data_IF_183614914118
#
_entry.id   IF_183614914118
#
_cell.length_a   1.000
_cell.length_b   1.000
_cell.length_c   1.000
_cell.angle_alpha   90.00
_cell.angle_beta   90.00
_cell.angle_gamma   90.00
#
_symmetry.space_group_name_H-M   'P 1'
#
loop_
_entity.id
_entity.type
_entity.pdbx_description
1 polymer ?
#
# COMPACT_ATOMS: atom_id res chain seq x y z
N UNK A 1 -27.52 -12.40 11.32
CA UNK A 1 -26.80 -11.95 12.61
C UNK A 1 -25.52 -13.14 12.90
N UNK A 2 -24.46 -12.46 12.17
CA UNK A 2 -23.04 -13.18 12.55
C UNK A 2 -22.71 -13.14 14.07
N UNK A 3 -22.16 -14.18 14.42
CA UNK A 3 -21.53 -14.19 15.64
C UNK A 3 -20.68 -14.21 15.88
N UNK A 4 -19.91 -13.09 16.93
CA UNK A 4 -18.59 -13.16 16.73
C UNK A 4 -18.15 -13.27 18.32
N UNK A 5 -18.19 -14.27 18.74
CA UNK A 5 -18.24 -14.39 20.37
C UNK A 5 -16.58 -14.92 20.63
N UNK A 6 -15.98 -16.12 19.90
CA UNK A 6 -14.79 -16.19 19.99
C UNK A 6 -13.80 -15.34 19.49
N UNK A 7 -13.91 -14.46 18.50
CA UNK A 7 -12.93 -13.11 18.00
C UNK A 7 -12.83 -12.11 19.30
N UNK A 8 -14.46 -12.04 20.29
CA UNK A 8 -14.52 -11.26 21.29
C UNK A 8 -13.46 -12.21 22.31
N UNK A 9 -13.40 -12.95 22.44
CA UNK A 9 -12.51 -13.83 23.18
C UNK A 9 -10.99 -14.13 23.27
N UNK A 10 -10.98 -13.74 21.97
CA UNK A 10 -9.76 -14.08 21.82
C UNK A 10 -8.68 -12.78 21.32
N UNK A 11 -10.11 -11.22 21.30
CA UNK A 11 -9.24 -10.18 21.49
C UNK A 11 -9.13 -9.35 23.23
N UNK A 12 -9.86 -10.32 23.91
CA UNK A 12 -9.81 -10.15 25.37
C UNK A 12 -8.50 -10.48 25.86
N UNK A 13 -8.34 -11.89 25.47
CA UNK A 13 -6.94 -12.05 25.70
C UNK A 13 -5.36 -10.97 25.23
N UNK A 14 -5.84 -10.65 23.60
CA UNK A 14 -4.87 -10.07 23.12
C UNK A 14 -4.43 -8.95 23.88
N UNK A 15 -5.23 -8.35 24.50
CA UNK A 15 -5.50 -6.71 24.83
C UNK A 15 -4.37 -6.64 26.41
N UNK A 16 -4.67 -8.19 26.60
CA UNK A 16 -2.90 -7.87 27.70
C UNK A 16 -1.51 -8.40 27.17
N UNK A 17 -1.72 -9.16 26.43
CA UNK A 17 -0.48 -9.40 25.24
C UNK A 17 0.39 -8.26 24.85
N UNK A 18 -0.49 -7.73 23.91
CA UNK A 18 0.25 -6.80 22.97
C UNK A 18 -0.46 -5.26 23.12
N UNK A 19 0.53 -3.99 22.64
CA UNK A 19 -0.32 -3.08 22.60
C UNK A 19 -1.93 -2.51 21.79
N UNK A 20 -2.59 -2.48 22.78
CA UNK A 20 -4.07 -2.74 21.94
C UNK A 20 -4.44 -3.56 21.30
N UNK A 21 -3.81 -4.70 22.13
CA UNK A 21 -4.39 -6.37 21.45
C UNK A 21 -3.65 -6.55 20.02
N UNK A 22 -2.68 -5.49 19.45
CA UNK A 22 -2.29 -5.85 18.49
C UNK A 22 -0.81 -5.50 17.73
N UNK A 23 -0.59 -6.18 16.84
CA UNK A 23 0.58 -6.12 15.74
C UNK A 23 0.94 -5.04 14.91
N UNK A 24 -0.17 -4.34 14.45
CA UNK A 24 -0.29 -3.25 13.47
C UNK A 24 -1.64 -2.43 13.97
N UNK A 25 -1.78 -0.82 14.10
CA UNK A 25 -2.77 -0.11 14.95
C UNK A 25 -3.96 -0.77 14.04
N UNK A 26 -4.42 -0.55 12.45
CA UNK A 26 -5.24 -0.92 11.89
C UNK A 26 -6.02 -2.37 12.17
N UNK A 27 -5.28 -3.15 12.73
CA UNK A 27 -6.01 -4.06 12.96
C UNK A 27 -6.83 -4.28 14.33
N UNK A 28 -7.08 -3.09 15.15
CA UNK A 28 -7.54 -3.08 16.18
C UNK A 28 -9.01 -2.34 16.15
N UNK A 29 -9.53 -2.21 14.52
CA UNK A 29 -10.87 -1.88 14.11
C UNK A 29 -11.32 -0.56 14.93
N UNK A 30 -10.27 0.34 15.39
CA UNK A 30 -10.49 1.63 16.30
C UNK A 30 -11.59 2.36 15.09
N UNK A 31 -11.12 2.88 14.41
CA UNK A 31 -11.76 3.55 12.59
C UNK A 31 -13.38 3.32 12.45
N UNK A 32 -13.51 1.85 13.06
CA UNK A 32 -15.08 1.32 12.53
C UNK A 32 -15.82 1.03 14.22
N UNK A 33 -14.95 1.30 15.25
CA UNK A 33 -15.82 0.72 15.99
C UNK A 33 -16.58 -0.73 16.71
N UNK A 34 -15.58 -1.40 15.52
CA UNK A 34 -16.30 -2.93 15.88
C UNK A 34 -15.29 -3.53 16.37
N UNK A 35 -15.75 -5.05 16.86
CA UNK A 35 -14.53 -5.87 17.86
C UNK A 35 -13.70 -6.29 16.85
N UNK A 36 -12.40 -6.41 16.52
CA UNK A 36 -11.67 -6.99 15.59
C UNK A 36 -12.24 -8.43 15.15
N UNK A 37 -12.14 -8.79 14.01
CA UNK A 37 -12.30 -10.29 13.45
C UNK A 37 -11.13 -10.71 12.85
N UNK A 38 -10.91 -11.91 14.25
CA UNK A 38 -9.88 -13.09 14.36
C UNK A 38 -10.17 -13.95 12.94
N UNK A 39 -8.98 -13.97 12.01
CA UNK A 39 -8.93 -14.84 10.75
C UNK A 39 -8.48 -15.66 11.29
N UNK A 40 -9.40 -17.05 10.49
CA UNK A 40 -8.56 -18.56 10.91
C UNK A 40 -7.49 -19.08 9.51
N UNK A 41 -8.30 -18.48 8.31
CA UNK A 41 -7.82 -19.55 6.99
C UNK A 41 -8.25 -18.33 5.90
N UNK A 42 -8.27 -18.57 4.61
CA UNK A 42 -8.80 -18.50 3.84
C UNK A 42 -8.32 -18.81 2.01
N UNK A 43 -8.99 -18.77 1.58
CA UNK A 43 -8.95 -19.31 -0.20
C UNK A 43 -9.27 -19.09 -1.46
N UNK A 44 -8.40 -18.67 -2.20
CA UNK A 44 -9.56 -17.27 -3.28
C UNK A 44 -9.49 -16.28 -2.98
N UNK A 45 -10.75 -15.66 -3.48
CA UNK A 45 -11.63 -14.21 -2.69
C UNK A 45 -12.18 -14.35 -1.63
N UNK A 46 -11.86 -15.34 -0.95
CA UNK A 46 -12.30 -15.83 0.50
C UNK A 46 -11.70 -16.00 1.25
N UNK A 47 -12.35 -14.93 2.81
CA UNK A 47 -11.35 -15.27 4.19
C UNK A 47 -12.47 -15.77 5.73
N UNK A 48 -12.13 -16.62 6.27
CA UNK A 48 -13.26 -16.93 7.56
C UNK A 48 -12.47 -16.87 8.63
N UNK A 49 -13.27 -16.30 9.24
CA UNK A 49 -13.23 -16.12 11.20
C UNK A 49 -12.59 -17.18 12.20
N UNK A 50 -12.34 -16.80 13.13
CA UNK A 50 -12.54 -18.11 13.83
C UNK A 50 -13.87 -18.40 14.86
N UNK A 51 -14.78 -17.33 14.59
CA UNK A 51 -16.69 -17.95 14.46
C UNK A 51 -16.91 -18.69 13.22
N UNK A 52 -15.89 -18.81 12.35
CA UNK A 52 -16.44 -19.63 11.11
C UNK A 52 -16.96 -19.10 9.95
N UNK A 53 -17.74 -18.00 10.13
CA UNK A 53 -17.81 -16.90 9.12
C UNK A 53 -17.06 -16.60 7.86
N UNK A 54 -17.99 -16.66 6.63
CA UNK A 54 -17.22 -16.48 5.46
C UNK A 54 -17.24 -15.27 5.25
N UNK A 55 -16.29 -14.72 4.32
CA UNK A 55 -16.23 -13.18 3.49
C UNK A 55 -15.64 -12.96 2.08
N UNK A 56 -15.91 -12.34 1.43
CA UNK A 56 -15.33 -11.76 0.67
C UNK A 56 -14.23 -10.99 1.05
N UNK A 57 -13.20 -11.09 0.54
CA UNK A 57 -12.07 -10.37 1.40
C UNK A 57 -11.24 -9.18 -0.12
N UNK A 58 -12.09 -8.03 0.15
CA UNK A 58 -10.85 -6.92 -0.74
C UNK A 58 -9.44 -6.06 0.43
N UNK A 59 -9.38 -6.90 1.44
CA UNK A 59 -8.23 -6.29 2.20
C UNK A 59 -7.16 -7.23 2.00
N UNK A 60 -7.30 -8.50 1.49
CA UNK A 60 -5.84 -9.29 1.07
C UNK A 60 -4.49 -8.46 1.40
N UNK A 61 -4.72 -8.67 3.02
CA UNK A 61 -3.59 -8.74 3.80
C UNK A 61 -3.19 -7.30 3.53
N UNK A 62 -3.47 -6.06 3.46
CA UNK A 62 -3.54 -4.61 2.76
C UNK A 62 -2.88 -4.55 1.18
N UNK A 63 -3.13 -6.14 0.13
CA UNK A 63 -2.47 -5.27 -0.97
C UNK A 63 -1.79 -6.69 -1.55
N UNK A 64 -0.77 -7.78 -0.57
CA UNK A 64 0.26 -8.52 -0.89
C UNK A 64 -0.69 -9.92 -1.73
N UNK A 65 -1.69 -10.36 -1.46
CA UNK A 65 -2.67 -11.53 -2.16
C UNK A 65 -2.84 -11.05 -2.97
N UNK A 66 -2.07 -10.96 -3.88
CA UNK A 66 -3.11 -10.22 -5.43
C UNK A 66 -3.56 -11.80 -6.53
N UNK A 67 -3.10 -12.69 -6.04
CA UNK A 67 -3.98 -14.07 -6.08
C UNK A 67 -4.95 -14.69 -5.73
N UNK A 68 -5.81 -13.94 -4.32
CA UNK A 68 -6.10 -14.36 -3.26
C UNK A 68 -5.64 -15.21 -2.37
N UNK A 69 -6.13 -15.80 -1.37
CA UNK A 69 -5.29 -16.36 -0.33
C UNK A 69 -5.03 -18.04 -0.75
N UNK A 70 -4.04 -18.44 -0.68
CA UNK A 70 -3.50 -19.82 -0.64
C UNK A 70 -3.52 -20.42 -2.33
N UNK A 71 -3.07 -19.23 -3.45
CA UNK A 71 -2.85 -19.84 -4.30
C UNK A 71 -1.98 -21.11 -4.51
N UNK A 72 -2.23 -22.65 -4.92
CA UNK A 72 -1.52 -23.15 -5.45
C UNK A 72 -0.06 -23.45 -5.74
N UNK A 73 -0.05 -22.51 -6.56
CA UNK A 73 2.01 -22.26 -6.95
C UNK A 73 2.72 -22.19 -6.05
N UNK A 74 1.84 -20.89 -4.91
CA UNK A 74 2.98 -20.15 -4.40
C UNK A 74 2.84 -21.05 -3.27
N UNK A 75 1.79 -21.43 -2.51
CA UNK A 75 1.91 -22.83 -1.60
C UNK A 75 2.90 -24.13 -1.65
N UNK A 76 2.75 -24.74 -3.13
CA UNK A 76 3.40 -25.62 -3.48
C UNK A 76 5.40 -25.58 -3.42
N UNK A 77 5.53 -23.91 -4.14
CA UNK A 77 6.28 -23.40 -3.92
C UNK A 77 7.27 -23.55 -2.33
N UNK A 78 6.53 -22.75 -1.90
CA UNK A 78 6.85 -22.80 -0.03
C UNK A 78 7.01 -23.53 0.84
N UNK A 79 6.27 -24.98 0.31
CA UNK A 79 6.47 -26.27 0.98
C UNK A 79 7.70 -26.85 0.27
N UNK A 80 8.35 -26.52 -1.03
CA UNK A 80 9.38 -27.07 -1.68
C UNK A 80 10.56 -26.44 -1.07
N UNK A 81 10.54 -25.81 -0.84
CA UNK A 81 11.78 -24.42 -0.18
C UNK A 81 12.13 -25.01 1.22
N UNK A 82 11.23 -24.87 2.05
CA UNK A 82 10.81 -25.24 3.31
C UNK A 82 11.37 -26.57 3.35
N UNK A 83 10.82 -27.54 2.42
CA UNK A 83 12.04 -29.01 2.83
C UNK A 83 13.40 -28.98 2.70
N UNK A 84 13.99 -28.02 2.50
CA UNK A 84 15.27 -27.41 1.88
C UNK A 84 16.00 -26.73 2.41
N UNK A 85 15.61 -26.06 3.40
CA UNK A 85 15.60 -24.70 4.56
C UNK A 85 15.20 -23.48 3.65
N UNK A 86 14.84 -22.58 4.53
CA UNK A 86 14.28 -21.69 4.70
C UNK A 86 15.18 -19.88 4.60
N UNK A 87 16.26 -19.93 5.16
CA UNK A 87 17.79 -19.30 5.12
C UNK A 87 18.86 -19.63 5.41
N UNK A 88 20.05 -19.53 4.75
CA UNK A 88 21.17 -19.80 4.60
C UNK A 88 22.52 -18.30 5.09
N UNK A 89 21.89 -17.59 5.19
CA UNK A 89 22.90 -16.14 5.38
C UNK A 89 23.84 -16.14 4.51
N UNK A 90 24.29 -16.97 2.95
CA UNK A 90 24.70 -16.96 1.99
C UNK A 90 23.92 -16.51 0.62
N UNK A 91 24.74 -16.02 -0.58
CA UNK A 91 24.22 -15.67 -1.61
C UNK A 91 22.97 -17.17 -2.15
N UNK A 92 21.91 -17.10 -2.99
CA UNK A 92 21.41 -18.26 -3.45
C UNK A 92 20.66 -17.90 -4.91
N UNK A 93 20.67 -18.78 -6.18
CA UNK A 93 19.79 -18.58 -7.25
C UNK A 93 18.59 -18.21 -7.13
N UNK A 94 18.12 -18.31 -6.07
CA UNK A 94 16.83 -17.58 -6.41
C UNK A 94 16.79 -16.69 -6.20
N UNK A 95 17.54 -15.80 -5.45
CA UNK A 95 17.72 -14.57 -5.04
C UNK A 95 17.62 -13.89 -6.63
N UNK A 96 18.68 -14.47 -6.97
CA UNK A 96 18.77 -13.88 -8.33
C UNK A 96 17.65 -13.70 -9.53
N UNK A 97 17.01 -14.98 -9.62
CA UNK A 97 15.83 -15.58 -10.29
C UNK A 97 15.05 -14.11 -10.01
N UNK A 98 14.57 -13.86 -8.84
CA UNK A 98 13.85 -12.69 -8.38
C UNK A 98 14.53 -11.47 -8.79
N UNK A 99 15.19 -11.07 -8.52
CA UNK A 99 16.11 -9.33 -8.99
C UNK A 99 16.10 -9.62 -10.82
N UNK A 100 16.36 -10.47 -11.45
CA UNK A 100 16.21 -10.40 -12.55
C UNK A 100 14.69 -10.02 -13.27
N UNK A 101 13.29 -11.06 -12.47
CA UNK A 101 12.09 -10.26 -13.14
C UNK A 101 11.85 -8.97 -12.46
N UNK A 102 12.01 -9.17 -11.35
CA UNK A 102 11.79 -7.31 -10.80
C UNK A 102 12.73 -6.21 -11.71
N UNK A 103 13.59 -6.42 -12.23
CA UNK A 103 14.33 -5.59 -13.34
C UNK A 103 13.72 -5.66 -14.47
N UNK A 104 13.39 -6.70 -15.04
CA UNK A 104 12.04 -6.42 -16.49
C UNK A 104 11.22 -5.84 -16.63
N UNK A 105 9.99 -5.87 -14.67
CA UNK A 105 9.18 -6.02 -14.91
C UNK A 105 8.35 -4.22 -14.54
N UNK A 106 10.16 -3.28 -13.93
CA UNK A 106 9.73 -2.26 -13.15
C UNK A 106 10.85 -1.41 -14.16
N UNK A 107 10.66 -0.52 -15.06
CA UNK A 107 11.01 0.42 -16.20
C UNK A 107 12.37 1.19 -15.08
N UNK A 108 12.05 1.53 -14.48
CA UNK A 108 13.38 2.46 -13.15
C UNK A 108 14.46 1.84 -13.28
N UNK A 109 14.04 0.45 -12.73
CA UNK A 109 15.12 -0.47 -11.86
C UNK A 109 16.15 -1.36 -12.94
N UNK A 110 17.02 -0.46 -12.57
CA UNK A 110 18.34 -1.36 -13.58
C UNK A 110 19.03 -2.15 -12.45
N UNK A 111 18.85 -1.86 -11.36
CA UNK A 111 19.40 -2.97 -9.54
C UNK A 111 18.77 -2.49 -8.74
N UNK A 112 18.63 -3.72 -7.94
CA UNK A 112 17.73 -4.00 -7.48
C UNK A 112 18.50 -4.67 -5.93
N UNK A 113 18.14 -3.67 -4.47
CA UNK A 113 18.08 -4.38 -3.20
C UNK A 113 16.89 -5.08 -2.48
N UNK A 114 16.60 -6.51 -2.03
CA UNK A 114 15.94 -6.87 -1.31
C UNK A 114 16.13 -6.59 0.30
N UNK A 115 14.98 -6.30 0.90
CA UNK A 115 14.47 -6.12 1.99
C UNK A 115 13.20 -7.16 2.29
N UNK A 116 12.82 -6.80 4.06
CA UNK A 116 12.02 -7.30 4.45
C UNK A 116 10.72 -6.72 4.62
N UNK A 117 10.44 -5.14 4.38
CA UNK A 117 9.65 -4.90 4.18
C UNK A 117 9.51 -3.43 3.48
N UNK A 118 8.30 -2.76 3.31
CA UNK A 118 8.32 -1.56 2.44
C UNK A 118 9.43 -0.62 3.80
N UNK A 119 9.11 -0.63 4.81
CA UNK A 119 9.68 0.39 5.67
C UNK A 119 11.32 0.58 5.50
N UNK A 120 11.97 -0.80 5.77
CA UNK A 120 13.36 -1.04 5.12
C UNK A 120 13.29 -0.32 3.78
N UNK A 121 12.80 -0.51 2.94
CA UNK A 121 12.89 -0.28 1.38
C UNK A 121 12.84 1.56 0.96
N UNK A 122 12.25 1.89 2.21
CA UNK A 122 11.95 3.30 2.23
C UNK A 122 13.05 4.19 2.85
N UNK A 123 13.44 3.92 4.13
CA UNK A 123 14.34 4.21 5.02
C UNK A 123 16.04 3.87 4.08
N UNK A 124 15.86 3.27 3.34
CA UNK A 124 16.89 2.55 2.66
C UNK A 124 17.50 3.86 1.52
N UNK A 125 16.10 3.90 0.64
CA UNK A 125 16.38 4.63 -0.59
C UNK A 125 16.30 6.21 0.05
N UNK A 126 16.00 7.10 1.41
CA UNK A 126 16.16 7.88 1.68
C UNK A 126 17.67 7.98 2.04
N UNK A 127 18.38 7.29 2.62
CA UNK A 127 19.50 6.94 2.94
C UNK A 127 20.47 7.39 1.59
N UNK A 128 19.86 5.97 0.97
CA UNK A 128 21.03 6.01 -0.48
C UNK A 128 20.85 7.78 -1.41
N UNK A 129 19.52 8.63 -1.26
CA UNK A 129 19.38 10.04 -1.73
C UNK A 129 20.18 11.05 -1.20
N UNK A 130 20.34 11.02 0.27
CA UNK A 130 20.81 11.70 1.15
C UNK A 130 22.46 11.36 0.76
N UNK A 131 22.84 9.77 0.58
CA UNK A 131 24.41 10.20 0.50
C UNK A 131 24.65 10.11 -1.02
N UNK A 132 24.22 10.01 -1.89
CA UNK A 132 24.24 10.04 -3.56
C UNK A 132 24.57 11.73 -3.99
N UNK A 133 23.43 12.37 -3.35
CA UNK A 133 23.59 13.89 -3.33
C UNK A 133 24.04 14.57 -2.44
N UNK A 134 24.98 14.58 -1.74
CA UNK A 134 25.16 14.59 -0.33
C UNK A 134 24.31 15.91 0.52
N UNK A 135 23.01 15.91 0.32
CA UNK A 135 22.27 17.14 0.84
C UNK A 135 21.18 15.95 1.72
N UNK A 136 20.51 16.83 2.49
CA UNK A 136 19.74 16.91 3.73
C UNK A 136 18.26 16.76 3.94
N UNK A 137 17.59 17.23 2.93
CA UNK A 137 16.21 17.52 2.97
C UNK A 137 15.85 16.35 2.18
N UNK A 138 14.59 15.79 2.74
CA UNK A 138 13.72 15.11 2.16
C UNK A 138 12.28 15.52 2.13
N UNK A 139 11.47 15.75 0.69
CA UNK A 139 10.33 15.94 0.37
C UNK A 139 9.35 14.75 0.61
N UNK A 140 8.17 15.39 1.38
CA UNK A 140 6.61 14.46 1.41
C UNK A 140 5.80 14.66 0.80
N UNK A 141 4.89 14.03 1.06
CA UNK A 141 3.73 14.46 0.52
C UNK A 141 2.69 14.19 2.00
N UNK A 142 1.72 15.36 2.40
CA UNK A 142 0.62 15.41 3.58
C UNK A 142 -0.33 14.32 2.92
N UNK A 143 -0.69 13.44 4.26
CA UNK A 143 -1.72 12.18 4.00
C UNK A 143 -0.92 11.31 3.34
N UNK A 144 0.30 10.82 2.33
CA UNK A 144 1.02 9.94 2.28
C UNK A 144 1.82 9.10 3.44
N UNK A 145 2.34 7.59 3.49
CA UNK A 145 2.39 6.71 4.49
C UNK A 145 3.23 6.12 3.89
N UNK A 146 5.09 5.78 4.07
CA UNK A 146 6.09 5.39 3.41
C UNK A 146 6.46 4.47 4.04
N UNK A 147 6.54 3.81 5.02
CA UNK A 147 6.54 3.82 6.89
C UNK A 147 6.85 4.26 7.89
N UNK A 148 7.78 3.48 8.51
CA UNK A 148 7.74 4.34 10.07
C UNK A 148 9.00 4.67 10.70
N UNK A 149 9.59 4.76 9.67
CA UNK A 149 11.08 5.24 9.35
C UNK A 149 11.37 6.62 10.03
N UNK A 150 11.54 7.21 10.98
CA UNK A 150 11.80 8.46 11.86
C UNK A 150 11.58 9.55 10.67
N UNK A 151 12.31 9.74 9.76
CA UNK A 151 11.91 11.02 8.52
C UNK A 151 10.57 11.19 7.71
N UNK A 152 9.77 10.20 8.00
CA UNK A 152 8.79 9.72 6.96
C UNK A 152 7.39 10.33 8.70
N UNK A 153 7.41 9.94 9.55
CA UNK A 153 6.70 10.15 10.41
C UNK A 153 6.43 11.43 10.81
N UNK A 154 6.65 12.39 9.74
CA UNK A 154 6.21 14.04 10.23
C UNK A 154 4.53 13.84 9.17
N UNK A 155 3.69 14.45 9.49
CA UNK A 155 2.50 14.55 9.04
C UNK A 155 2.18 13.11 7.96
N UNK A 156 2.17 12.02 8.64
CA UNK A 156 2.19 10.75 8.50
C UNK A 156 0.40 10.65 8.05
N UNK A 157 -0.47 11.07 7.54
CA UNK A 157 -1.77 10.54 7.22
C UNK A 157 -2.63 9.91 8.37
N UNK A 158 -3.62 9.11 7.52
CA UNK A 158 -4.68 8.78 8.25
C UNK A 158 -4.44 7.81 9.35
N UNK A 159 -3.18 6.45 9.56
CA UNK A 159 -3.25 5.51 10.81
C UNK A 159 -2.29 6.39 11.90
N UNK A 160 -1.48 7.58 11.72
CA UNK A 160 -1.15 8.35 12.68
C UNK A 160 -1.66 9.41 12.96
N UNK A 161 -3.18 10.14 12.43
CA UNK A 161 -3.89 11.03 12.73
C UNK A 161 -5.33 10.08 13.26
N UNK A 162 -5.20 8.67 13.17
CA UNK A 162 -6.64 7.79 13.87
C UNK A 162 -5.93 7.88 15.37
N UNK A 163 -4.87 7.86 15.81
CA UNK A 163 -4.12 8.52 17.12
C UNK A 163 -4.34 9.96 17.33
N UNK A 164 -4.55 10.81 16.70
CA UNK A 164 -4.56 11.98 17.62
C UNK A 164 -3.47 12.79 17.34
N UNK A 165 -2.91 12.29 17.01
CA UNK A 165 -0.68 12.93 17.15
C UNK A 165 -1.08 13.94 15.98
N UNK A 166 -0.24 15.23 15.86
CA UNK A 166 -0.21 16.16 14.89
C UNK A 166 1.16 15.99 14.56
N UNK A 167 2.14 14.53 14.99
CA UNK A 167 3.58 14.29 14.63
C UNK A 167 3.94 12.77 15.44
N UNK A 168 4.20 11.96 15.41
CA UNK A 168 4.87 10.99 16.55
C UNK A 168 5.87 11.39 17.40
N UNK A 169 5.44 11.16 18.41
CA UNK A 169 6.53 11.50 19.85
C UNK A 169 7.69 10.47 19.49
N UNK A 170 8.63 10.81 19.77
CA UNK A 170 9.66 9.77 19.74
C UNK A 170 11.00 10.38 18.85
N UNK A 171 10.36 11.08 17.35
CA UNK A 171 11.12 11.64 16.52
C UNK A 171 11.52 12.57 16.79
N UNK A 172 13.03 13.05 17.18
CA UNK A 172 13.70 14.24 17.88
C UNK A 172 13.30 15.63 16.84
N UNK A 173 13.64 16.58 17.19
CA UNK A 173 13.44 17.88 15.72
C UNK A 173 15.13 18.20 15.06
N UNK A 174 15.25 17.26 15.13
CA UNK A 174 16.56 17.10 14.26
C UNK A 174 16.61 16.44 12.91
N UNK A 175 15.89 15.38 12.81
CA UNK A 175 15.23 14.39 12.25
C UNK A 175 13.99 15.46 11.57
N UNK A 176 13.10 15.84 12.23
CA UNK A 176 11.82 16.52 11.76
C UNK A 176 12.20 17.96 10.81
N UNK A 177 13.32 19.05 11.34
CA UNK A 177 13.26 20.12 10.37
C UNK A 177 13.86 19.54 9.02
N UNK A 178 14.52 18.35 8.89
CA UNK A 178 15.05 17.74 7.46
C UNK A 178 13.92 17.08 6.96
N UNK A 179 12.40 17.29 6.99
CA UNK A 179 11.44 16.59 6.19
C UNK A 179 10.45 17.81 6.15
N UNK A 180 10.68 18.49 4.61
CA UNK A 180 9.61 18.88 4.19
C UNK A 180 8.49 18.29 3.58
N UNK A 181 7.35 18.59 4.18
CA UNK A 181 5.87 18.11 3.76
C UNK A 181 4.74 19.06 2.87
N UNK A 182 4.20 18.88 2.06
CA UNK A 182 3.36 19.51 1.18
C UNK A 182 2.24 18.64 0.74
N UNK A 183 0.89 19.40 0.57
CA UNK A 183 -0.22 18.70 0.00
C UNK A 183 0.41 18.07 -1.37
N UNK A 184 -0.78 16.80 -1.02
CA UNK A 184 -0.31 15.90 -2.51
C UNK A 184 -1.30 16.42 -3.56
N UNK A 185 -1.00 16.40 -4.72
CA UNK A 185 -1.10 17.27 -5.91
C UNK A 185 -1.32 18.31 -5.99
N UNK A 186 -0.33 19.13 -4.97
CA UNK A 186 0.09 20.65 -5.05
C UNK A 186 1.65 21.06 -5.40
N UNK A 187 1.78 20.92 -6.72
CA UNK A 187 3.04 21.19 -7.58
C UNK A 187 3.46 22.88 -7.36
N UNK A 188 2.78 23.54 -7.40
CA UNK A 188 3.04 24.93 -7.33
C UNK A 188 3.49 24.95 -5.34
N UNK A 189 2.83 24.16 -4.68
CA UNK A 189 4.42 24.60 -3.19
C UNK A 189 5.57 23.38 -3.27
N UNK A 190 5.27 22.55 -4.06
CA UNK A 190 6.65 21.68 -4.41
C UNK A 190 7.79 22.38 -4.86
N UNK A 191 7.04 23.30 -6.10
CA UNK A 191 7.87 24.55 -6.65
C UNK A 191 8.40 25.65 -5.30
N UNK A 192 7.61 26.49 -5.25
CA UNK A 192 8.41 27.09 -4.01
C UNK A 192 8.85 26.34 -2.75
N UNK A 193 8.98 25.45 -2.70
CA UNK A 193 9.87 24.39 -1.90
C UNK A 193 11.07 24.76 -1.92
N UNK A 194 11.21 24.05 -3.50
CA UNK A 194 12.76 24.12 -4.24
C UNK A 194 13.23 25.24 -4.30
N UNK A 195 12.58 26.56 -4.90
CA UNK A 195 13.12 27.94 -4.52
C UNK A 195 13.52 28.22 -3.43
N UNK A 196 12.77 27.83 -2.15
CA UNK A 196 14.02 28.15 -0.95
C UNK A 196 14.94 26.75 -0.10
N UNK A 197 14.33 25.70 -1.23
CA UNK A 197 15.31 24.36 -0.76
C UNK A 197 16.28 23.81 -1.40
N UNK A 198 15.99 24.07 -2.20
CA UNK A 198 16.42 23.00 -4.01
C UNK A 198 17.81 22.58 -3.29
N UNK A 199 18.43 23.34 -3.18
CA UNK A 199 20.13 22.97 -3.45
C UNK A 199 20.44 21.87 -2.18
N UNK A 200 19.40 21.89 -0.94
CA UNK A 200 19.87 20.77 0.01
C UNK A 200 18.59 19.91 0.05
N UNK A 201 17.61 19.89 -1.26
CA UNK A 201 16.94 18.81 -0.97
C UNK A 201 17.79 17.74 -2.07
N UNK A 202 17.53 16.20 -0.84
CA UNK A 202 18.31 14.75 -1.99
C UNK A 202 16.99 14.19 -2.45
N UNK A 203 15.80 14.48 -2.10
CA UNK A 203 14.93 13.23 -2.81
C UNK A 203 13.53 14.16 -2.61
N UNK A 204 12.74 13.95 -3.48
CA UNK A 204 11.01 13.89 -2.97
C UNK A 204 10.45 12.27 -3.36
N UNK A 205 10.13 11.95 -2.26
CA UNK A 205 9.32 10.36 -2.56
C UNK A 205 7.56 10.78 -2.37
N UNK A 206 7.09 10.21 -3.50
CA UNK A 206 5.50 10.32 -3.43
C UNK A 206 5.19 8.32 -4.02
N UNK A 207 3.86 8.56 -3.38
CA UNK A 207 3.12 7.27 -4.07
C UNK A 207 2.79 7.80 -5.37
N UNK A 208 2.73 7.16 -6.24
CA UNK A 208 2.60 7.56 -7.77
C UNK A 208 0.50 7.34 -7.73
N UNK A 209 -0.07 6.88 -7.15
CA UNK A 209 -0.71 6.90 -6.65
C UNK A 209 -1.60 6.68 -5.33
N UNK A 210 -1.65 7.67 -4.51
CA UNK A 210 -1.85 8.02 -2.85
C UNK A 210 -3.19 6.55 -2.21
N UNK A 211 -2.14 5.84 -1.72
CA UNK A 211 -3.56 5.07 -0.93
C UNK A 211 -3.57 5.01 0.48
N UNK A 212 -3.04 5.66 0.93
CA UNK A 212 -3.00 5.60 2.88
C UNK A 212 -3.84 6.85 3.33
N UNK A 213 -4.54 7.37 1.89
CA UNK A 213 -5.40 8.51 2.17
C UNK A 213 -6.79 8.38 1.85
N UNK A 214 -6.87 7.28 1.35
CA UNK A 214 -7.91 6.18 0.47
C UNK A 214 -7.04 6.22 -0.88
N UNK A 215 -8.07 5.97 -1.94
CA UNK A 215 -7.32 5.86 -3.29
C UNK A 215 -7.70 7.30 -3.87
N UNK A 216 -6.76 7.91 -3.98
CA UNK A 216 -6.13 9.26 -4.84
C UNK A 216 -5.55 9.45 -5.86
N UNK A 217 -5.99 9.59 -7.37
CA UNK A 217 -4.78 9.35 -8.53
C UNK A 217 -4.52 10.65 -8.56
N UNK A 218 -2.83 10.72 -8.95
CA UNK A 218 -2.41 12.30 -9.15
C UNK A 218 -3.12 12.90 -10.19
N UNK A 219 -3.39 14.25 -10.01
CA UNK A 219 -3.99 15.15 -11.01
C UNK A 219 -2.58 15.39 -12.40
N UNK A 220 -3.75 15.19 -13.24
CA UNK A 220 -2.83 15.90 -14.50
C UNK A 220 -1.49 16.41 -14.74
N UNK A 221 -0.34 16.44 -15.17
CA UNK A 221 0.87 17.23 -14.78
C UNK A 221 1.56 16.97 -13.37
N UNK A 222 1.19 16.41 -12.41
CA UNK A 222 1.75 15.87 -11.53
C UNK A 222 3.15 15.71 -11.08
N UNK A 223 2.48 14.16 -11.71
CA UNK A 223 4.07 13.39 -11.76
C UNK A 223 5.00 13.96 -12.48
N UNK A 224 4.82 14.55 -13.63
CA UNK A 224 5.69 14.68 -14.48
C UNK A 224 6.29 15.77 -14.11
N UNK A 225 5.68 16.98 -13.45
CA UNK A 225 6.40 18.56 -12.84
C UNK A 225 6.94 17.71 -11.78
N UNK A 226 6.31 16.52 -10.84
CA UNK A 226 7.55 16.27 -9.78
C UNK A 226 9.01 15.64 -10.51
N UNK A 227 8.67 14.96 -11.63
CA UNK A 227 10.29 14.84 -12.29
C UNK A 227 11.20 15.76 -12.78
N UNK A 228 10.49 16.93 -13.39
CA UNK A 228 10.81 17.91 -13.83
C UNK A 228 11.71 18.71 -12.70
N UNK A 229 11.12 19.51 -11.68
CA UNK A 229 11.54 20.22 -10.42
C UNK A 229 12.85 19.50 -10.27
N UNK A 230 12.34 17.89 -9.95
CA UNK A 230 13.99 17.16 -9.32
C UNK A 230 15.41 17.37 -10.33
N UNK A 231 14.85 16.92 -11.57
CA UNK A 231 15.58 17.04 -12.34
C UNK A 231 16.44 18.01 -12.42
N UNK A 232 16.01 19.25 -13.11
CA UNK A 232 16.33 20.92 -12.82
C UNK A 232 17.60 20.92 -11.31
N UNK A 233 16.74 20.98 -10.47
CA UNK A 233 17.41 21.07 -9.33
C UNK A 233 18.25 20.07 -8.38
N UNK A 234 18.70 18.56 -9.65
CA UNK A 234 19.39 17.80 -8.78
C UNK A 234 19.04 16.57 -7.92
N UNK A 235 17.99 17.27 -7.24
CA UNK A 235 17.08 15.98 -6.31
C UNK A 235 16.64 14.85 -7.21
N UNK A 236 16.75 13.89 -6.48
CA UNK A 236 16.36 12.80 -6.96
C UNK A 236 15.01 12.46 -6.48
N UNK A 237 14.02 11.88 -7.68
CA UNK A 237 12.46 11.40 -7.85
C UNK A 237 12.50 9.98 -7.04
N UNK A 238 11.94 10.11 -6.38
CA UNK A 238 11.72 8.43 -5.24
C UNK A 238 10.30 8.12 -5.76
N UNK A 239 9.84 6.75 -6.06
CA UNK A 239 8.81 6.63 -6.28
C UNK A 239 8.15 5.50 -4.98
N UNK A 240 7.47 5.30 -3.76
CA UNK A 240 6.53 4.30 -3.03
C UNK A 240 5.78 3.65 -4.14
N UNK A 241 6.10 2.94 -4.67
CA UNK A 241 5.50 1.65 -5.01
C UNK A 241 5.10 0.55 -4.36
N UNK A 242 5.30 0.53 -3.12
CA UNK A 242 5.00 -0.46 -2.00
C UNK A 242 3.61 -0.90 -2.15
N UNK A 243 2.47 -0.19 -2.57
CA UNK A 243 1.11 -0.48 -2.50
C UNK A 243 0.39 -0.42 -4.21
N UNK A 244 1.42 0.47 -4.87
CA UNK A 244 0.84 0.59 -6.12
C UNK A 244 1.56 -0.40 -7.13
N UNK A 245 2.78 -0.73 -7.18
CA UNK A 245 4.03 -2.25 -7.84
C UNK A 245 3.19 -3.44 -7.87
N UNK A 246 3.30 -3.65 -9.01
CA UNK A 246 2.48 -5.13 -9.44
C UNK A 246 0.68 -4.91 -9.01
N UNK A 247 0.60 -3.98 -8.82
CA UNK A 247 -0.78 -3.65 -8.41
C UNK A 247 -2.03 -2.56 -9.75
N UNK A 248 -1.47 -1.64 -9.66
CA UNK A 248 -1.97 -0.53 -10.45
C UNK A 248 -2.47 -0.83 -12.06
N UNK A 249 -1.09 -1.87 -12.31
CA UNK A 249 -0.88 -2.01 -13.58
C UNK A 249 0.48 -2.75 -13.72
N UNK A 250 0.44 -3.29 -15.17
CA UNK A 250 1.37 -4.41 -15.09
C UNK A 250 3.03 -4.25 -15.04
N UNK A 251 3.65 -2.69 -15.31
CA UNK A 251 4.32 -2.18 -15.14
C UNK A 251 4.73 -1.06 -14.20
N UNK A 252 3.89 -1.71 -12.85
CA UNK A 252 3.60 -0.48 -12.07
C UNK A 252 2.39 1.09 -12.46
N UNK A 253 3.24 1.82 -11.26
CA UNK A 253 2.64 3.10 -11.51
C UNK A 253 2.91 3.87 -12.53
N UNK A 254 4.81 3.89 -12.59
CA UNK A 254 5.67 4.36 -13.75
C UNK A 254 5.17 3.62 -14.59
N UNK A 255 4.89 2.76 -15.20
CA UNK A 255 4.72 2.55 -16.24
C UNK A 255 3.47 2.70 -16.81
N UNK A 256 2.39 2.77 -15.76
CA UNK A 256 1.25 3.51 -16.13
C UNK A 256 1.03 4.58 -16.49
N UNK A 257 1.98 5.54 -15.75
CA UNK A 257 1.60 6.94 -15.97
C UNK A 257 2.86 7.40 -16.61
N UNK A 258 3.65 6.79 -17.29
CA UNK A 258 4.71 7.08 -18.51
C UNK A 258 5.57 8.29 -17.44
N UNK A 259 5.76 8.15 -16.45
CA UNK A 259 7.46 9.22 -15.67
C UNK A 259 8.06 8.24 -14.70
N UNK A 260 9.35 8.25 -15.33
CA UNK A 260 10.53 7.44 -14.79
C UNK A 260 11.06 7.71 -13.60
N UNK A 261 11.04 6.94 -12.34
CA UNK A 261 11.88 7.98 -11.13
C UNK A 261 13.33 7.31 -11.04
N UNK A 262 14.11 7.98 -10.11
CA UNK A 262 15.31 7.42 -10.34
C UNK A 262 15.48 6.52 -9.34
N UNK A 263 14.53 6.18 -8.10
CA UNK A 263 14.55 5.26 -7.05
C UNK A 263 12.96 4.48 -7.05
N UNK A 264 13.04 3.51 -6.89
CA UNK A 264 11.20 2.71 -6.85
C UNK A 264 11.70 1.89 -5.37
N UNK A 265 10.85 2.09 -4.30
CA UNK A 265 10.74 1.51 -3.55
C UNK A 265 9.34 0.42 -3.57
N UNK A 266 9.12 -0.69 -2.96
CA UNK A 266 8.00 -1.88 -3.31
C UNK A 266 8.15 -2.60 -2.07
N UNK A 267 7.28 -3.98 -2.14
CA UNK A 267 6.31 -4.17 -1.06
C UNK A 267 5.62 -5.06 -1.56
N UNK A 268 4.63 -5.23 -0.08
CA UNK A 268 3.72 -6.10 -0.63
C UNK A 268 3.81 -7.24 -1.46
N UNK A 269 2.77 -6.98 -3.15
CA UNK A 269 2.89 -8.51 -3.37
C UNK A 269 4.00 -8.36 -4.24
N UNK A 270 4.96 -8.01 -4.12
CA UNK A 270 6.20 -8.98 -4.26
C UNK A 270 6.98 -10.11 -3.20
N UNK A 271 6.21 -10.05 -2.28
CA UNK A 271 6.51 -10.80 -1.29
C UNK A 271 5.39 -12.16 -1.08
N UNK A 272 4.20 -11.96 -1.97
CA UNK A 272 3.16 -12.85 -2.47
C UNK A 272 2.45 -13.39 -0.97
N UNK A 273 2.15 -12.32 -0.08
CA UNK A 273 2.17 -12.58 1.49
C UNK A 273 3.20 -13.09 2.26
N UNK A 274 4.28 -13.34 1.79
CA UNK A 274 5.73 -13.41 2.51
C UNK A 274 5.97 -11.60 3.07
N UNK A 275 7.03 -11.56 4.60
CA UNK A 275 7.66 -10.44 4.35
C UNK A 275 8.76 -10.07 3.66
N UNK A 276 8.36 -9.15 2.26
CA UNK A 276 9.50 -8.29 1.84
C UNK A 276 9.36 -7.22 1.14
N UNK A 277 10.12 -6.52 1.15
CA UNK A 277 11.01 -5.04 0.80
C UNK A 277 11.80 -5.61 -0.48
N UNK A 278 11.76 -4.32 -1.46
CA UNK A 278 12.73 -3.87 -2.41
C UNK A 278 12.75 -2.26 -2.63
N UNK A 279 14.14 -2.02 -2.71
CA UNK A 279 14.60 -0.67 -3.31
C UNK A 279 15.43 -1.05 -4.67
N UNK A 280 15.24 -0.17 -5.48
CA UNK A 280 15.86 -0.20 -6.46
C UNK A 280 15.37 1.14 -7.38
N UNK A 281 16.72 1.44 -8.99
CA UNK A 281 16.41 2.62 -9.76
C UNK A 281 18.03 2.25 -10.57
N UNK A 282 18.16 3.53 -10.81
CA UNK A 282 19.54 3.75 -11.82
C UNK A 282 20.56 2.81 -11.43
N UNK A 283 21.43 2.08 -12.00
CA UNK A 283 22.68 1.03 -11.52
C UNK A 283 23.81 2.29 -10.75
N UNK A 284 24.14 3.40 -10.89
CA UNK A 284 24.95 4.17 -10.70
C UNK A 284 24.69 4.91 -9.12
N UNK A 285 23.18 4.98 -9.59
CA UNK A 285 22.91 5.22 -7.89
C UNK A 285 23.34 4.08 -6.84
N UNK A 286 22.48 3.03 -7.67
CA UNK A 286 22.58 1.95 -6.65
C UNK A 286 24.12 1.12 -6.34
N UNK A 287 24.96 1.68 -7.06
CA UNK A 287 26.44 0.91 -6.85
C UNK A 287 26.95 1.62 -5.29
N UNK A 288 26.43 3.11 -4.82
CA UNK A 288 26.76 3.52 -3.54
C UNK A 288 26.16 2.45 -2.56
N UNK A 289 25.34 1.51 -2.76
CA UNK A 289 24.99 0.89 -1.55
C UNK A 289 26.02 -0.13 -1.26
N UNK A 290 26.26 -0.61 0.17
CA UNK A 290 27.38 -1.50 0.27
C UNK A 290 26.75 -3.09 0.01
N UNK A 291 27.91 -3.70 -0.44
CA UNK A 291 29.29 -3.85 -0.13
C UNK A 291 30.24 -3.14 -1.50
N UNK A 292 28.66 -2.38 -2.73
CA UNK A 292 29.41 -1.69 -3.79
C UNK A 292 30.14 -0.45 -3.21
N UNK A 293 29.32 0.63 -2.67
CA UNK A 293 29.74 2.06 -2.05
C UNK A 293 29.70 1.75 -0.46
N UNK A 294 29.76 3.22 0.20
CA UNK A 294 29.96 3.71 1.20
C UNK A 294 28.70 3.51 1.99
N UNK A 295 27.33 3.85 1.27
CA UNK A 295 26.17 3.86 2.16
C UNK A 295 25.53 2.21 2.95
N UNK A 296 25.64 2.22 3.94
CA UNK A 296 24.98 1.10 4.84
C UNK A 296 23.71 0.50 4.91
N UNK A 297 23.57 -0.78 4.08
CA UNK A 297 22.69 -1.58 4.69
C UNK A 297 22.67 -2.46 4.39
N UNK A 298 21.60 -3.72 5.38
CA UNK A 298 22.29 -5.03 5.59
C UNK A 298 20.69 -5.34 5.85
N UNK A 299 20.46 -6.84 6.15
CA UNK A 299 19.44 -7.13 6.65
C UNK A 299 19.68 -8.54 7.00
N UNK A 300 19.39 -9.65 7.67
CA UNK A 300 20.11 -11.05 8.37
C UNK A 300 18.95 -12.11 7.64
N UNK A 301 17.85 -11.22 7.34
CA UNK A 301 16.51 -12.66 6.44
C UNK A 301 16.48 -11.64 4.78
N UNK A 302 17.47 -10.89 4.40
CA UNK A 302 16.92 -10.40 3.25
C UNK A 302 17.56 -11.38 2.12
N UNK A 303 16.30 -11.37 1.20
CA UNK A 303 16.82 -12.68 0.42
C UNK A 303 16.75 -13.97 0.59
N UNK A 304 16.02 -14.05 1.88
CA UNK A 304 15.53 -15.60 2.06
C UNK A 304 14.96 -16.53 0.75
N UNK A 305 15.54 -17.97 0.73
CA UNK A 305 14.31 -18.98 -0.15
C UNK A 305 13.20 -18.50 -0.36
N UNK A 306 13.00 -18.86 1.12
CA UNK A 306 11.02 -18.88 1.20
C UNK A 306 10.25 -17.56 0.66
N UNK A 307 10.70 -16.79 1.45
CA UNK A 307 10.21 -15.15 0.30
C UNK A 307 10.50 -14.78 -1.38
N UNK A 308 11.63 -15.59 -1.37
CA UNK A 308 11.84 -15.12 -3.02
C UNK A 308 11.34 -16.24 -3.86
N UNK A 309 10.61 -17.17 -3.15
CA UNK A 309 9.88 -18.12 -3.95
C UNK A 309 8.47 -17.48 -4.17
N UNK A 310 7.97 -16.98 -2.90
CA UNK A 310 6.61 -16.89 -3.00
C UNK A 310 6.57 -15.77 -4.00
N UNK A 311 7.44 -14.56 -3.50
CA UNK A 311 7.13 -13.68 -5.06
C UNK A 311 8.29 -13.93 -5.98
N UNK A 312 8.43 -14.61 -6.62
CA UNK A 312 8.74 -15.32 -8.11
C UNK A 312 7.52 -16.05 -8.25
N UNK A 313 7.01 -16.57 -7.87
CA UNK A 313 5.81 -17.32 -8.33
C UNK A 313 4.52 -16.61 -8.18
N UNK A 314 4.21 -15.21 -7.37
CA UNK A 314 3.13 -14.58 -7.32
C UNK A 314 3.79 -13.38 -8.24
N UNK A 315 4.49 -13.25 -8.86
CA UNK A 315 4.93 -11.99 -9.94
C UNK A 315 4.91 -13.13 -11.53
N UNK A 316 5.50 -14.06 -11.64
CA UNK A 316 5.66 -14.40 -12.93
C UNK A 316 4.77 -15.52 -13.06
N UNK A 317 3.13 -15.27 -12.82
CA UNK A 317 1.53 -15.37 -12.66
C UNK A 317 1.05 -14.22 -12.98
N UNK A 318 1.57 -12.78 -12.91
CA UNK A 318 0.43 -11.54 -13.48
C UNK A 318 1.20 -11.46 -15.04
N UNK A 319 0.06 -11.45 -15.65
CA UNK A 319 0.20 -11.12 -17.28
C UNK A 319 -1.04 -10.08 -17.73
N UNK A 320 -0.18 -8.48 -18.59
CA UNK A 320 -0.91 -7.91 -18.54
C UNK A 320 -2.56 -8.51 -18.87
N UNK A 321 -3.07 -9.20 -18.86
CA UNK A 321 -4.42 -9.95 -19.24
C UNK A 321 -4.92 -9.42 -17.88
N UNK A 322 -4.39 -9.65 -16.72
CA UNK A 322 -4.36 -9.86 -15.39
C UNK A 322 -5.20 -8.27 -15.10
N UNK A 323 -4.28 -7.55 -16.07
CA UNK A 323 -4.68 -5.61 -15.39
C UNK A 323 -5.76 -5.70 -15.89
N UNK A 324 -6.08 -6.05 -17.37
CA UNK A 324 -7.31 -6.17 -17.92
C UNK A 324 -8.55 -6.26 -17.42
N UNK A 325 -8.34 -7.52 -17.20
CA UNK A 325 -9.75 -8.01 -15.91
C UNK A 325 -9.57 -7.10 -14.34
N UNK A 326 -8.70 -6.93 -14.12
CA UNK A 326 -8.69 -5.80 -12.83
C UNK A 326 -9.54 -4.42 -13.07
N UNK A 327 -9.41 -4.34 -14.34
CA UNK A 327 -9.82 -2.75 -14.59
C UNK A 327 -11.34 -2.77 -14.30
N UNK A 328 -11.86 -4.33 -15.66
CA UNK A 328 -13.29 -4.69 -15.72
C UNK A 328 -14.03 -4.51 -14.73
N UNK A 329 -13.01 -5.26 -13.56
CA UNK A 329 -14.05 -5.75 -12.54
C UNK A 329 -14.24 -4.73 -11.31
N UNK A 330 -13.20 -3.38 -11.62
CA UNK A 330 -13.67 -2.47 -10.76
C UNK A 330 -14.22 -1.27 -11.26
N UNK A 331 -14.52 -1.35 -13.08
CA UNK A 331 -15.08 -0.47 -13.14
C UNK A 331 -16.83 -0.92 -12.73
N UNK A 332 -16.99 -2.46 -12.98
CA UNK A 332 -18.14 -3.38 -12.49
C UNK A 332 -18.23 -2.52 -10.83
N UNK A 333 -17.47 -2.55 -10.01
CA UNK A 333 -18.02 -1.96 -9.14
C UNK A 333 -17.93 -0.69 -8.34
N UNK A 334 -17.20 0.24 -9.53
CA UNK A 334 -17.79 1.82 -9.35
C UNK A 334 -19.22 1.88 -9.71
N UNK A 335 -19.55 1.11 -10.69
CA UNK A 335 -21.42 1.55 -11.21
C UNK A 335 -21.70 1.18 -10.68
N UNK A 336 -21.85 0.09 -10.06
CA UNK A 336 -22.50 -0.41 -8.66
C UNK A 336 -22.80 0.16 -7.84
N UNK A 337 -21.51 0.60 -6.87
CA UNK A 337 -21.28 1.44 -5.75
C UNK A 337 -22.01 2.66 -5.46
N UNK A 338 -21.81 3.44 -7.12
CA UNK A 338 -22.25 4.87 -7.42
C UNK A 338 -23.75 4.10 -7.49
N UNK A 339 -24.41 3.31 -8.35
CA UNK A 339 -25.64 3.48 -8.34
C UNK A 339 -26.64 3.15 -6.86
N UNK A 340 -26.03 2.60 -6.11
CA UNK A 340 -26.77 2.36 -4.88
C UNK A 340 -26.34 2.91 -4.18
N UNK A 341 -25.54 4.39 -4.07
CA UNK A 341 -25.45 5.16 -3.25
C UNK A 341 -26.02 6.54 -3.29
N UNK A 342 -26.42 6.80 -4.83
CA UNK A 342 -27.37 7.36 -5.56
C UNK A 342 -29.18 7.15 -5.92
N UNK A 343 -29.47 5.85 -5.26
CA UNK A 343 -30.55 5.49 -5.07
C UNK A 343 -31.05 5.93 -3.65
N UNK A 344 -29.90 5.94 -2.74
CA UNK A 344 -30.14 6.13 -1.61
C UNK A 344 -29.74 7.44 -0.80
N UNK A 345 -29.52 8.12 -2.41
CA UNK A 345 -28.73 9.91 -2.02
C UNK A 345 -28.24 10.25 -1.34
N UNK A 346 -26.73 9.21 -1.23
CA UNK A 346 -26.14 8.83 0.21
C UNK A 346 -24.53 10.09 -0.90
N UNK A 347 -24.33 10.76 0.13
CA UNK A 347 -22.85 11.61 -0.77
C UNK A 347 -22.17 10.56 -0.98
N UNK A 348 -21.48 10.56 -2.16
CA UNK A 348 -20.15 9.72 -2.35
C UNK A 348 -19.30 10.41 -3.90
N UNK A 349 -18.19 10.09 -3.76
CA UNK A 349 -17.03 10.26 -4.65
C UNK A 349 -16.12 8.84 -4.75
N UNK A 350 -16.18 8.58 -5.75
CA UNK A 350 -15.20 6.89 -6.02
C UNK A 350 -14.23 7.40 -7.32
N UNK A 351 -12.69 7.06 -6.36
CA UNK A 351 -11.86 7.03 -7.12
C UNK A 351 -11.06 6.01 -7.89
N UNK A 352 -10.46 6.07 -9.26
CA UNK A 352 -10.20 4.93 -9.53
C UNK A 352 -8.85 5.00 -10.54
N UNK A 353 -7.71 4.48 -10.39
CA UNK A 353 -6.32 4.70 -10.60
C UNK A 353 -6.01 2.97 -11.39
N UNK A 354 -5.62 2.40 -12.92
CA UNK A 354 -6.09 1.30 -12.91
C UNK A 354 -6.77 -0.07 -12.22
N UNK A 355 -6.42 -0.63 -11.05
CA UNK A 355 -6.90 -1.36 -10.75
C UNK A 355 -7.70 -1.10 -9.27
N UNK A 356 -7.11 0.13 -8.71
CA UNK A 356 -6.88 0.50 -7.55
C UNK A 356 -8.50 1.47 -7.35
N UNK A 357 -9.57 1.13 -6.49
CA UNK A 357 -10.46 1.85 -6.24
C UNK A 357 -10.90 1.88 -4.99
N UNK A 358 -12.02 3.19 -5.02
CA UNK A 358 -11.95 3.88 -3.21
C UNK A 358 -13.27 4.33 -3.14
N UNK A 359 -13.85 4.35 -2.58
CA UNK A 359 -15.19 5.26 -2.01
C UNK A 359 -15.15 6.17 -0.90
N UNK A 360 -15.51 7.27 -1.23
CA UNK A 360 -15.71 8.18 -0.58
C UNK A 360 -16.50 9.03 0.29
N UNK A 361 -17.35 8.74 1.58
CA UNK A 361 -18.56 9.27 1.92
C UNK A 361 -18.91 10.37 1.84
N UNK A 362 -18.68 11.28 0.72
CA UNK A 362 -18.20 12.67 0.93
C UNK A 362 -18.53 13.44 -0.46
N UNK A 363 -19.33 14.67 -1.27
CA UNK A 363 -19.59 14.92 -2.58
C UNK A 363 -18.47 15.65 -3.23
N UNK A 364 -17.56 16.04 -2.25
CA UNK A 364 -16.28 16.66 -2.70
C UNK A 364 -15.45 16.31 -3.47
N UNK A 365 -14.62 16.28 -4.49
CA UNK A 365 -14.13 15.66 -5.59
C UNK A 365 -12.85 15.68 -4.92
N UNK A 366 -12.08 14.67 -4.28
CA UNK A 366 -11.15 13.89 -3.39
C UNK A 366 -9.63 13.64 -3.93
N UNK A 367 -9.38 15.01 -4.50
CA UNK A 367 -7.69 15.15 -5.00
C UNK A 367 -6.91 15.28 -4.19
N UNK A 368 -6.67 15.44 -2.74
CA UNK A 368 -5.67 15.50 -1.84
C UNK A 368 -6.41 15.00 -0.73
N UNK A 369 -5.42 14.97 0.54
CA UNK A 369 -5.76 14.74 1.44
C UNK A 369 -7.05 15.60 2.36
N UNK A 370 -7.25 16.99 2.62
CA UNK A 370 -7.88 17.76 2.46
C UNK A 370 -9.32 17.14 2.23
N UNK A 371 -9.39 17.32 1.21
CA UNK A 371 -10.37 16.59 0.77
C UNK A 371 -11.44 15.38 0.63
N UNK A 372 -10.19 14.43 0.88
CA UNK A 372 -10.87 13.62 1.94
C UNK A 372 -11.26 13.12 3.22
N UNK A 373 -10.45 13.86 4.25
CA UNK A 373 -11.55 14.29 5.25
C UNK A 373 -12.91 14.85 5.46
N UNK A 374 -13.35 15.72 4.30
CA UNK A 374 -14.75 15.79 4.26
C UNK A 374 -15.84 14.44 4.21
N UNK A 375 -15.43 13.36 4.21
CA UNK A 375 -15.63 11.90 4.33
C UNK A 375 -16.42 11.94 5.35
N UNK A 376 -18.27 11.99 5.10
CA UNK A 376 -18.58 11.35 6.53
C UNK A 376 -18.09 9.72 7.52
N UNK A 377 -17.44 9.83 8.38
CA UNK A 377 -16.59 8.71 8.53
C UNK A 377 -18.20 8.02 9.74
N UNK A 378 -18.97 8.90 10.09
CA UNK A 378 -20.06 7.89 10.64
C UNK A 378 -20.85 6.91 9.62
N UNK A 379 -20.97 7.15 8.66
CA UNK A 379 -21.69 7.08 7.25
C UNK A 379 -20.36 5.60 6.63
N UNK A 380 -19.48 5.84 6.72
CA UNK A 380 -18.84 4.75 6.80
C UNK A 380 -18.59 3.86 8.19
N UNK A 381 -18.80 4.03 8.80
CA UNK A 381 -18.62 3.00 9.90
C UNK A 381 -19.95 2.17 9.63
N UNK A 382 -20.97 2.83 9.39
CA UNK A 382 -22.30 2.10 9.49
C UNK A 382 -22.30 1.40 8.12
N UNK A 383 -21.98 1.49 7.23
CA UNK A 383 -21.82 0.87 6.17
C UNK A 383 -20.80 -0.35 6.11
N UNK A 384 -19.94 -0.07 6.59
CA UNK A 384 -18.32 -1.16 6.81
C UNK A 384 -19.72 -2.02 7.84
N UNK A 385 -20.17 -2.10 9.13
CA UNK A 385 -20.83 -2.70 9.77
C UNK A 385 -21.71 -3.90 9.07
N UNK A 386 -22.32 -3.13 8.03
CA UNK A 386 -23.56 -4.06 7.20
C UNK A 386 -23.23 -4.44 6.24
N UNK A 387 -21.76 -4.15 5.72
CA UNK A 387 -21.06 -5.01 4.65
C UNK A 387 -20.38 -6.06 5.43
N UNK A 388 -20.30 -6.11 6.89
CA UNK A 388 -19.38 -7.25 7.54
C UNK A 388 -20.84 -8.17 7.64
N UNK A 389 -21.63 -7.91 8.25
CA UNK A 389 -22.83 -8.62 8.16
C UNK A 389 -23.57 -9.24 7.29
N UNK A 390 -23.03 -8.78 5.77
CA UNK A 390 -23.43 -9.59 4.74
C UNK A 390 -22.55 -10.21 4.32
N UNK A 391 -21.36 -10.37 4.96
CA UNK A 391 -20.15 -11.58 4.66
C UNK A 391 -19.25 -10.74 3.17
N UNK A 392 -18.66 -9.41 3.57
CA UNK A 392 -18.00 -8.41 2.80
C UNK A 392 -16.76 -8.01 3.84
N UNK A 393 -16.07 -8.67 3.58
CA UNK A 393 -14.71 -7.87 4.48
C UNK A 393 -13.78 -6.78 3.50
N UNK A 394 -14.31 -5.69 4.08
CA UNK A 394 -13.73 -4.71 3.46
C UNK A 394 -12.30 -4.07 4.44
N UNK A 395 -11.39 -3.01 4.12
CA UNK A 395 -10.56 -2.12 4.76
C UNK A 395 -11.10 -1.76 5.91
N UNK A 396 -11.09 -1.91 7.08
CA UNK A 396 -11.24 -1.14 8.44
C UNK A 396 -11.48 0.38 8.82
N UNK A 397 -11.15 0.97 7.43
CA UNK A 397 -10.54 2.62 7.69
C UNK A 397 -11.10 2.95 6.19
N UNK A 398 -11.92 4.41 6.42
CA UNK A 398 -12.58 5.34 4.90
C UNK A 398 -11.20 5.34 4.26
N UNK A 399 -9.28 5.47 4.78
CA UNK A 399 -8.72 6.24 4.31
C UNK A 399 -7.95 4.80 3.57
N UNK A 400 -8.69 3.84 2.98
CA UNK A 400 -7.67 2.62 2.10
C UNK A 400 -8.88 2.68 1.03
N UNK A 401 -8.24 1.66 0.15
CA UNK A 401 -9.36 1.33 -1.03
C UNK A 401 -9.07 0.22 -1.25
N UNK A 402 -10.33 -0.67 -2.17
CA UNK A 402 -10.70 -2.24 -2.06
C UNK A 402 -9.67 -2.84 -2.52
N UNK A 403 -9.30 -3.81 -2.33
CA UNK A 403 -8.06 -4.25 -3.16
C UNK A 403 -8.83 -5.53 -3.88
N UNK A 404 -8.42 -6.08 -5.41
CA UNK A 404 -8.61 -6.99 -5.74
C UNK A 404 -7.83 -7.83 -5.82
N UNK A 405 -7.92 -9.13 -6.58
CA UNK A 405 -7.22 -10.46 -6.95
C UNK A 405 -7.51 -10.90 -7.83
N UNK A 406 -6.87 -11.62 -8.47
CA UNK A 406 -7.03 -12.91 -10.04
C UNK A 406 -8.25 -13.81 -9.26
N UNK A 407 -8.08 -13.64 -8.34
CA UNK A 407 -9.57 -14.96 -7.74
C UNK A 407 -10.85 -14.38 -7.35
N UNK A 408 -10.88 -13.50 -7.85
CA UNK A 408 -12.03 -12.42 -7.80
C UNK A 408 -13.13 -13.21 -8.54
N UNK A 409 -14.27 -13.95 -8.34
CA UNK A 409 -15.30 -13.46 -9.67
C UNK A 409 -16.01 -12.81 -9.76
N UNK A 410 -16.53 -12.97 -10.99
CA UNK A 410 -18.08 -12.04 -11.47
C UNK A 410 -19.19 -12.11 -10.24
N UNK A 411 -19.63 -13.30 -9.98
CA UNK A 411 -19.94 -13.47 -8.65
C UNK A 411 -19.88 -12.69 -7.29
N UNK A 412 -18.72 -12.42 -7.24
CA UNK A 412 -18.00 -12.20 -6.31
C UNK A 412 -18.42 -10.65 -6.16
N UNK A 413 -18.61 -9.89 -7.41
CA UNK A 413 -18.21 -8.22 -7.53
C UNK A 413 -20.04 -8.01 -7.54
N UNK A 414 -20.97 -9.16 -7.87
CA UNK A 414 -22.41 -9.07 -7.72
C UNK A 414 -22.51 -9.03 -6.61
N UNK A 415 -22.07 -10.21 -5.97
CA UNK A 415 -22.96 -10.20 -4.47
C UNK A 415 -22.23 -9.26 -3.41
N UNK A 416 -21.09 -8.38 -3.92
CA UNK A 416 -20.54 -6.91 -3.13
C UNK A 416 -21.48 -6.22 -3.24
N UNK A 417 -21.97 -5.71 -4.92
CA UNK A 417 -22.71 -4.85 -5.21
C UNK A 417 -24.17 -4.63 -4.06
N UNK A 418 -24.79 -6.06 -4.42
CA UNK A 418 -25.83 -6.04 -3.77
C UNK A 418 -25.70 -6.18 -2.01
N UNK A 419 -24.39 -6.65 -1.64
CA UNK A 419 -24.27 -5.99 0.03
C UNK A 419 -24.20 -4.51 -0.04
N UNK A 420 -23.65 -3.77 -0.74
CA UNK A 420 -23.47 -2.27 -0.77
C UNK A 420 -24.86 -1.44 -0.69
N UNK A 421 -25.71 -2.05 -1.53
CA UNK A 421 -26.70 -1.59 -2.07
C UNK A 421 -27.93 -2.06 -0.51
N UNK A 422 -27.38 -2.92 -0.10
CA UNK A 422 -28.37 -2.62 1.83
C UNK A 422 -27.55 -2.43 2.72
N UNK A 423 -26.26 -2.13 2.39
CA UNK A 423 -25.29 -1.45 3.37
C UNK A 423 -25.65 0.43 3.18
N UNK A 424 -25.75 0.56 1.89
CA UNK A 424 -26.32 2.26 1.73
C UNK A 424 -27.82 2.39 2.29
N UNK A 425 -28.49 1.19 2.07
CA UNK A 425 -29.91 2.09 2.53
C UNK A 425 -30.47 1.98 3.95
N UNK A 426 -29.52 1.82 4.55
CA UNK A 426 -29.32 1.77 6.40
C UNK A 426 -28.50 3.12 7.17
N UNK A 427 -27.67 4.10 5.68
CA UNK A 427 -27.04 5.28 6.55
C UNK A 427 -28.17 6.06 6.97
N UNK A 428 -29.24 6.32 6.43
CA UNK A 428 -29.98 7.59 7.38
C UNK A 428 -31.03 7.38 7.73
N UNK A 429 -31.00 5.80 8.08
CA UNK A 429 -32.36 5.27 9.02
C UNK A 429 -32.06 5.29 10.21
#
# INVERSE_FOLDING_TARGET
MKKFDKSIAAFEEAQDLMPGGVNSPVRAFKSVGMNPLFMERGKGSKVYDIDGNEYIDYVLSWGPLIHGHANDRVVEALKSVAERGTSFGAPTEIENKLAKLVIERVPSIEIVRMVNSGTEATMSALRLARGYTGRNKILKFIGCYHGHGDSLLIKAGSGVATLGLPDSPGVPEGVAKNTITVAYNDLESVKYAFEQFGDDIACVIVEPVAGNMGVVPPQPGFLEGLREVTEENGALLIFDEVMTGFRVAYNCGQGYYGVTPDLTCLGKVIGGGLPVGAYGGKAEIMRQVAPSGPIYQAGTLSGNPLAMAAGYETLVQLTPESYVEFERKAEMLEAGLRKAAEKHGIPHHINRAGSMIGIFFTDEPVINYDAAKSSNLEFFAVYYREMVEQGVFLPPSQFEGLFLSTAHSDADIEATIAAAEIAMSKLKA
#
